data_IF_995436929446
#
_entry.id   IF_995436929446
#
_cell.length_a   1.000
_cell.length_b   1.000
_cell.length_c   1.000
_cell.angle_alpha   90.00
_cell.angle_beta   90.00
_cell.angle_gamma   90.00
#
_symmetry.space_group_name_H-M   'P 1'
#
loop_
_entity.id
_entity.type
_entity.pdbx_description
1 polymer ?
#
# COMPACT_ATOMS: atom_id res chain seq x y z
N UNK A 1 -13.74 5.04 -6.47
CA UNK A 1 -11.96 5.53 -5.38
C UNK A 1 -11.63 4.04 -5.46
N UNK A 2 -10.25 4.09 -6.40
CA UNK A 2 -9.18 2.64 -6.56
C UNK A 2 -7.90 2.75 -5.96
N UNK A 3 -7.20 2.26 -5.78
CA UNK A 3 -5.60 2.14 -5.16
C UNK A 3 -5.12 2.20 -6.64
N UNK A 4 -4.03 2.86 -6.81
CA UNK A 4 -3.37 2.93 -8.19
C UNK A 4 -2.31 2.59 -7.87
N UNK A 5 -1.81 3.16 -6.63
CA UNK A 5 0.21 2.95 -6.32
C UNK A 5 0.41 2.98 -4.90
N UNK A 6 1.09 2.33 -4.62
CA UNK A 6 1.82 2.30 -3.10
C UNK A 6 3.52 2.83 -3.37
N UNK A 7 3.94 3.77 -2.76
CA UNK A 7 5.42 4.22 -2.25
C UNK A 7 5.37 3.83 -1.11
N UNK A 8 6.33 2.86 -0.83
CA UNK A 8 6.77 2.39 0.30
C UNK A 8 8.34 2.79 0.37
N UNK A 9 8.48 3.39 1.46
CA UNK A 9 10.28 3.28 2.25
C UNK A 9 10.58 3.15 3.29
N UNK A 10 11.79 2.82 3.82
CA UNK A 10 11.90 2.65 5.23
C UNK A 10 10.99 1.70 5.91
N UNK A 11 10.10 0.45 5.72
CA UNK A 11 9.07 0.13 6.34
C UNK A 11 9.10 -1.45 6.33
N UNK A 12 9.95 -1.99 7.62
CA UNK A 12 10.27 -3.37 7.74
C UNK A 12 10.98 -3.88 6.80
N UNK A 13 10.39 -4.87 5.71
CA UNK A 13 11.22 -5.45 4.42
C UNK A 13 11.68 -4.51 3.73
N UNK A 14 10.85 -3.66 3.18
CA UNK A 14 11.43 -2.70 2.34
C UNK A 14 12.02 -1.21 2.73
N UNK A 15 13.29 -1.47 3.03
CA UNK A 15 14.53 -0.47 3.34
C UNK A 15 14.41 0.34 2.74
N UNK A 16 14.64 0.42 1.11
CA UNK A 16 14.56 1.12 -0.08
C UNK A 16 13.12 1.30 -0.91
N UNK A 17 13.51 2.72 -1.43
CA UNK A 17 11.86 2.46 -1.91
C UNK A 17 11.52 1.63 -3.27
N UNK A 18 10.72 1.00 -2.59
CA UNK A 18 9.39 0.27 -3.34
C UNK A 18 7.87 0.87 -3.73
N UNK A 19 8.04 1.03 -5.18
CA UNK A 19 6.58 1.12 -6.03
C UNK A 19 5.74 0.11 -6.48
N UNK A 20 4.94 -0.23 -6.00
CA UNK A 20 3.69 -1.20 -6.33
C UNK A 20 2.43 -0.59 -6.89
N UNK A 21 2.49 -0.53 -8.45
CA UNK A 21 1.58 -0.30 -9.38
C UNK A 21 0.14 -1.35 -9.16
N UNK A 22 -1.12 -0.84 -9.43
CA UNK A 22 -2.39 -1.69 -9.22
C UNK A 22 -2.88 -1.47 -10.58
N UNK A 23 -2.39 -1.60 -11.64
CA UNK A 23 -3.35 -1.32 -12.82
C UNK A 23 -4.40 -2.10 -13.12
N UNK A 24 -4.69 -3.23 -12.60
CA UNK A 24 -6.27 -3.77 -12.48
C UNK A 24 -7.16 -3.70 -11.29
N UNK A 25 -8.30 -3.87 -11.85
CA UNK A 25 -9.45 -3.65 -10.28
C UNK A 25 -8.97 -5.23 -9.61
N UNK A 26 -8.50 -6.39 -9.69
CA UNK A 26 -8.64 -7.33 -9.15
C UNK A 26 -6.70 -7.81 -9.67
N UNK A 27 -6.25 -7.74 -8.33
CA UNK A 27 -4.73 -7.96 -8.31
C UNK A 27 -4.45 -8.94 -6.80
N UNK A 28 -3.78 -10.18 -7.11
CA UNK A 28 -3.01 -11.30 -6.07
C UNK A 28 -1.14 -10.54 -6.20
N UNK A 29 -1.26 -10.35 -4.77
CA UNK A 29 0.48 -10.18 -4.38
C UNK A 29 0.52 -11.53 -4.16
N UNK A 30 1.41 -12.57 -4.41
CA UNK A 30 2.13 -13.23 -4.99
C UNK A 30 3.70 -13.60 -4.59
N UNK A 31 4.23 -14.66 -4.12
CA UNK A 31 5.68 -14.86 -3.50
C UNK A 31 6.57 -15.48 -2.89
N UNK A 32 7.48 -15.96 -2.63
CA UNK A 32 8.36 -16.92 -1.62
C UNK A 32 7.74 -16.91 -0.14
N UNK A 33 7.73 -17.32 0.72
CA UNK A 33 8.08 -17.08 1.93
C UNK A 33 9.15 -16.11 2.45
N UNK A 34 8.70 -15.00 3.43
CA UNK A 34 9.95 -13.97 3.54
C UNK A 34 9.81 -12.91 2.61
N UNK A 35 9.19 -13.18 1.36
CA UNK A 35 9.36 -12.27 0.64
C UNK A 35 8.82 -10.40 1.08
N UNK A 36 8.07 -10.81 2.07
CA UNK A 36 7.75 -9.15 2.28
C UNK A 36 6.04 -8.97 1.86
N UNK A 37 5.52 -10.04 1.38
CA UNK A 37 3.88 -9.56 1.17
C UNK A 37 2.94 -9.31 2.31
N UNK A 38 2.81 -9.80 3.34
CA UNK A 38 2.23 -9.25 4.11
C UNK A 38 2.51 -8.05 4.84
N UNK A 39 3.65 -7.43 4.93
CA UNK A 39 4.29 -6.16 4.99
C UNK A 39 3.37 -5.07 4.28
N UNK A 40 3.13 -5.86 2.79
CA UNK A 40 2.49 -4.46 2.06
C UNK A 40 1.40 -4.02 3.07
N UNK A 41 0.51 -5.60 2.90
CA UNK A 41 -0.56 -5.05 3.96
C UNK A 41 -1.03 -4.61 5.16
N UNK A 42 0.47 -4.58 5.90
CA UNK A 42 0.97 -4.08 7.33
C UNK A 42 1.09 -1.92 7.11
N UNK A 43 1.68 -2.14 5.73
CA UNK A 43 1.94 -0.39 4.95
C UNK A 43 0.49 0.21 5.20
N UNK A 44 -0.40 -0.65 4.29
CA UNK A 44 -1.87 -0.30 4.18
C UNK A 44 -2.83 0.06 5.14
N UNK A 45 -2.66 -1.11 6.36
CA UNK A 45 -3.14 -0.81 7.51
C UNK A 45 -2.95 0.16 8.51
N UNK A 46 -1.41 -0.06 8.55
CA UNK A 46 -0.82 1.42 8.85
C UNK A 46 -1.05 2.73 8.95
N UNK A 47 -1.26 3.08 7.12
CA UNK A 47 -1.50 4.61 7.43
C UNK A 47 -2.96 4.35 7.23
N UNK A 48 -3.95 3.80 7.56
CA UNK A 48 -5.19 3.80 7.29
C UNK A 48 -5.88 4.16 8.93
N UNK A 49 -4.49 3.91 9.71
CA UNK A 49 -4.83 3.95 11.35
C UNK A 49 -5.66 2.85 11.80
N UNK A 50 -5.59 1.43 11.14
CA UNK A 50 -6.27 0.36 11.28
C UNK A 50 -5.29 -0.50 12.41
N UNK A 51 -5.33 -0.46 13.40
CA UNK A 51 -4.71 -1.21 14.27
C UNK A 51 -5.11 -3.05 14.30
N UNK A 52 -4.93 -3.60 13.24
CA UNK A 52 -5.33 -5.22 13.15
C UNK A 52 -4.35 -5.98 14.21
N UNK A 53 -4.65 -5.66 15.66
CA UNK A 53 -3.37 -6.71 16.23
C UNK A 53 -2.21 -6.81 15.95
N UNK A 54 -1.80 -5.90 15.04
CA UNK A 54 -0.43 -6.29 14.29
C UNK A 54 0.71 -5.51 15.62
N UNK A 55 1.71 -6.59 16.08
CA UNK A 55 2.97 -5.31 16.95
C UNK A 55 3.45 -4.87 15.97
N UNK A 56 2.82 -3.69 15.91
CA UNK A 56 3.65 -2.39 14.97
C UNK A 56 3.53 -1.76 16.39
N UNK A 57 5.01 -1.66 17.02
CA UNK A 57 6.00 -1.32 17.56
C UNK A 57 5.71 0.69 17.23
N UNK A 58 4.88 1.40 16.89
CA UNK A 58 5.33 2.72 17.19
C UNK A 58 6.29 3.54 17.37
N UNK A 59 7.16 2.95 18.16
CA UNK A 59 8.86 3.70 19.02
C UNK A 59 9.49 2.99 18.14
N UNK A 60 9.37 2.14 17.37
CA UNK A 60 10.82 1.83 16.36
C UNK A 60 10.65 2.28 15.37
N UNK A 61 9.55 3.33 14.82
CA UNK A 61 9.55 4.07 13.17
C UNK A 61 10.33 5.31 13.47
N UNK A 62 11.36 5.29 12.81
CA UNK A 62 11.66 7.30 12.54
C UNK A 62 10.82 7.83 11.55
N UNK A 63 10.80 9.54 11.84
CA UNK A 63 9.95 10.44 11.34
C UNK A 63 10.63 9.81 9.72
N UNK A 64 11.72 9.62 9.11
CA UNK A 64 12.06 9.18 7.67
C UNK A 64 11.13 8.09 6.81
N UNK A 65 10.23 7.28 7.68
CA UNK A 65 9.93 5.97 7.08
C UNK A 65 8.98 6.73 6.13
N UNK A 66 8.46 7.01 5.02
CA UNK A 66 7.57 7.34 3.86
C UNK A 66 6.55 6.17 3.40
N UNK A 67 5.47 6.34 3.48
CA UNK A 67 4.53 5.41 2.90
C UNK A 67 3.65 6.71 2.20
N UNK A 68 2.96 6.23 1.17
CA UNK A 68 2.19 7.29 0.11
C UNK A 68 1.31 6.28 -0.37
N UNK A 69 -0.01 6.88 -0.38
CA UNK A 69 -1.02 5.97 -0.90
C UNK A 69 -1.50 7.28 -2.33
N UNK A 70 -1.82 6.65 -3.51
CA UNK A 70 -2.39 7.27 -4.60
C UNK A 70 -3.55 6.95 -5.15
N UNK A 71 -4.82 7.51 -4.70
CA UNK A 71 -5.96 7.39 -5.79
C UNK A 71 -6.65 7.64 -6.67
N UNK A 72 -7.46 6.48 -7.64
CA UNK A 72 -8.28 7.46 -8.49
C UNK A 72 -9.58 7.59 -8.49
N UNK A 73 -9.94 8.75 -8.83
CA UNK A 73 -11.60 8.82 -8.65
C UNK A 73 -11.78 8.92 -10.22
N UNK A 74 -12.48 7.12 -10.59
CA UNK A 74 -13.44 6.99 -12.02
C UNK A 74 -14.28 7.94 -11.60
N UNK A 75 -13.99 9.19 -13.03
CA UNK A 75 -15.44 9.69 -13.44
C UNK A 75 -15.92 9.41 -14.21
N UNK A 76 -17.20 8.59 -13.79
CA UNK A 76 -18.23 7.35 -14.70
C UNK A 76 -19.57 8.25 -15.39
N UNK A 77 -19.49 9.75 -15.84
CA UNK A 77 -20.57 10.18 -16.34
C UNK A 77 -19.98 10.70 -17.80
N UNK A 78 -19.19 10.59 -18.48
CA UNK A 78 -19.17 11.00 -19.66
C UNK A 78 -18.92 9.70 -21.07
N UNK A 79 -19.56 8.60 -20.08
CA UNK A 79 -18.89 7.59 -21.27
C UNK A 79 -20.62 6.79 -21.24
N UNK A 80 -21.25 7.15 -20.91
CA UNK A 80 -23.22 6.50 -20.85
C UNK A 80 -24.14 7.52 -22.28
N UNK A 81 -23.24 8.42 -23.05
CA UNK A 81 -23.63 9.05 -24.26
C UNK A 81 -23.14 8.68 -25.28
N UNK A 82 -23.04 7.46 -25.76
CA UNK A 82 -22.43 7.50 -27.09
C UNK A 82 -22.70 6.12 -27.29
#
# INVERSE_FOLDING_TARGET
MRLDKIEISGFKSFKDKTVIEFPDKFMAIVGPNGSGKSNIIDAICFVMGKSRGLRIEFRKFSLNNVIFFFYSMEHNILNQIR
#
